data_IF_103415950375
#
_entry.id   IF_103415950375
#
_cell.length_a   1.000
_cell.length_b   1.000
_cell.length_c   1.000
_cell.angle_alpha   90.00
_cell.angle_beta   90.00
_cell.angle_gamma   90.00
#
_symmetry.space_group_name_H-M   'P 1'
#
loop_
_entity.id
_entity.type
_entity.pdbx_description
1 polymer ?
#
# COMPACT_ATOMS: atom_id res chain seq x y z
N UNK A 1 -12.40 -22.41 14.17
CA UNK A 1 -12.61 -21.19 14.28
C UNK A 1 -13.91 -20.76 12.82
N UNK A 2 -15.13 -20.80 12.90
CA UNK A 2 -15.61 -20.62 11.95
C UNK A 2 -15.21 -19.09 11.28
N UNK A 3 -14.92 -19.20 9.98
CA UNK A 3 -14.90 -17.78 9.16
C UNK A 3 -15.75 -17.13 8.92
N UNK A 4 -15.81 -15.71 9.61
CA UNK A 4 -16.68 -14.98 9.62
C UNK A 4 -17.12 -14.75 7.86
N UNK A 5 -18.55 -14.57 7.76
CA UNK A 5 -18.86 -14.42 6.59
C UNK A 5 -18.76 -12.89 5.77
N UNK A 6 -18.53 -12.06 6.70
CA UNK A 6 -18.36 -10.65 6.69
C UNK A 6 -16.59 -10.62 6.12
N UNK A 7 -16.05 -11.27 6.83
CA UNK A 7 -14.40 -11.00 6.00
C UNK A 7 -14.61 -11.95 4.58
N UNK A 8 -15.23 -12.53 4.03
CA UNK A 8 -15.67 -13.39 2.77
C UNK A 8 -16.16 -12.77 2.02
N UNK A 9 -16.96 -11.53 2.96
CA UNK A 9 -17.81 -10.89 1.86
C UNK A 9 -17.02 -9.13 1.17
N UNK A 10 -16.24 -9.10 2.08
CA UNK A 10 -15.40 -7.69 2.22
C UNK A 10 -14.03 -8.24 1.24
N UNK A 11 -13.68 -9.46 1.19
CA UNK A 11 -12.80 -9.42 0.52
C UNK A 11 -13.23 -10.03 -1.12
N UNK A 12 -14.09 -10.35 -1.39
CA UNK A 12 -14.94 -10.50 -2.54
C UNK A 12 -15.00 -8.95 -2.98
N UNK A 13 -15.70 -7.99 -2.43
CA UNK A 13 -16.04 -6.50 -2.62
C UNK A 13 -14.67 -5.73 -2.93
N UNK A 14 -13.60 -6.18 -2.35
CA UNK A 14 -12.20 -5.35 -2.63
C UNK A 14 -11.76 -6.27 -3.69
N UNK A 15 -12.01 -7.60 -4.23
CA UNK A 15 -11.15 -8.36 -4.97
C UNK A 15 -12.17 -7.82 -6.56
N UNK A 16 -13.35 -7.60 -6.48
CA UNK A 16 -14.36 -6.75 -7.56
C UNK A 16 -13.73 -5.53 -7.64
N UNK A 17 -13.82 -4.39 -6.95
CA UNK A 17 -13.01 -2.86 -7.07
C UNK A 17 -11.57 -2.64 -7.33
N UNK A 18 -10.86 -4.21 -7.33
CA UNK A 18 -9.46 -3.77 -7.71
C UNK A 18 -8.87 -3.45 -9.44
N UNK A 19 -9.82 -3.86 -10.19
CA UNK A 19 -9.98 -3.15 -11.26
C UNK A 19 -9.81 -2.11 -11.75
N UNK A 20 -11.36 -1.28 -11.12
CA UNK A 20 -11.67 -0.09 -11.13
C UNK A 20 -10.55 1.23 -10.59
N UNK A 21 -10.05 0.42 -9.21
CA UNK A 21 -9.39 1.27 -8.09
C UNK A 21 -7.63 1.21 -9.35
N UNK A 22 -7.67 0.07 -10.22
CA UNK A 22 -5.90 0.47 -10.76
C UNK A 22 -6.45 0.77 -12.00
N UNK A 23 -7.08 1.11 -12.49
CA UNK A 23 -7.44 1.93 -13.79
C UNK A 23 -7.34 3.67 -13.33
N UNK A 24 -8.40 3.96 -12.29
CA UNK A 24 -8.26 4.83 -11.55
C UNK A 24 -7.34 5.85 -11.07
N UNK A 25 -5.94 4.48 -10.57
CA UNK A 25 -4.75 4.86 -10.15
C UNK A 25 -3.86 5.00 -11.29
N UNK A 26 -4.02 5.11 -12.50
CA UNK A 26 -2.99 5.29 -13.60
C UNK A 26 -2.05 6.25 -13.60
N UNK A 27 -2.18 7.63 -13.23
CA UNK A 27 -1.67 8.52 -12.77
C UNK A 27 -0.56 8.79 -11.42
N UNK A 28 -1.35 8.20 -10.45
CA UNK A 28 -0.49 7.72 -9.18
C UNK A 28 0.38 7.02 -9.34
N UNK A 29 0.38 5.63 -10.28
CA UNK A 29 1.35 4.92 -10.38
C UNK A 29 2.52 5.61 -11.49
N UNK A 30 1.95 6.08 -11.80
CA UNK A 30 3.38 6.31 -12.88
C UNK A 30 3.99 7.79 -12.09
N UNK A 31 3.49 8.64 -11.17
CA UNK A 31 3.65 9.35 -10.19
C UNK A 31 5.15 8.44 -8.84
N UNK A 32 4.39 7.52 -8.36
CA UNK A 32 5.13 6.64 -7.87
C UNK A 32 6.46 5.88 -8.62
N UNK A 33 6.51 5.57 -9.64
CA UNK A 33 7.75 5.31 -10.17
C UNK A 33 8.96 6.58 -9.99
N UNK A 34 8.74 7.94 -9.80
CA UNK A 34 9.48 8.74 -9.39
C UNK A 34 10.01 8.63 -8.00
N UNK A 35 11.38 8.81 -7.46
CA UNK A 35 11.76 8.46 -6.30
C UNK A 35 11.22 9.77 -5.47
N UNK A 36 11.08 10.87 -6.06
CA UNK A 36 10.97 12.09 -5.20
C UNK A 36 8.94 12.20 -4.89
N UNK A 37 8.69 11.23 -5.70
CA UNK A 37 7.21 11.66 -5.03
C UNK A 37 6.61 10.76 -3.90
N UNK A 38 6.18 10.90 -3.19
CA UNK A 38 5.37 10.17 -1.70
C UNK A 38 3.83 10.45 -1.63
N UNK A 39 3.08 9.59 -1.76
CA UNK A 39 1.86 9.79 -1.73
C UNK A 39 1.07 10.15 -0.37
N UNK A 40 1.75 10.03 0.52
CA UNK A 40 1.27 10.39 1.78
C UNK A 40 1.15 12.05 2.05
N UNK A 41 0.31 12.23 3.01
CA UNK A 41 -0.02 14.10 2.97
C UNK A 41 1.47 14.52 3.87
N UNK A 42 1.93 15.69 3.81
CA UNK A 42 2.85 16.26 4.69
C UNK A 42 3.02 15.92 6.38
N UNK A 43 1.32 15.74 6.99
CA UNK A 43 1.20 15.79 8.08
C UNK A 43 1.66 14.22 8.82
N UNK A 44 1.27 13.27 7.47
CA UNK A 44 1.88 11.89 8.06
C UNK A 44 3.19 11.69 7.47
N UNK A 45 3.61 12.15 7.07
CA UNK A 45 5.44 12.29 6.65
C UNK A 45 5.94 12.73 7.83
N UNK A 46 5.74 13.95 8.29
CA UNK A 46 6.30 15.01 9.76
C UNK A 46 6.05 13.80 10.75
N UNK A 47 5.13 12.98 10.95
CA UNK A 47 4.83 12.18 12.13
C UNK A 47 5.56 10.78 12.30
N UNK A 48 6.02 10.35 10.98
CA UNK A 48 6.49 9.09 10.56
C UNK A 48 7.86 9.35 10.94
N UNK A 49 8.51 10.89 10.58
CA UNK A 49 9.71 11.09 10.09
C UNK A 49 10.22 11.51 12.39
N UNK A 50 8.85 11.75 12.82
CA UNK A 50 9.21 11.89 14.26
C UNK A 50 9.49 10.70 14.97
N UNK A 51 8.46 9.41 14.64
CA UNK A 51 8.49 8.56 15.00
C UNK A 51 9.80 7.84 14.47
N UNK A 52 10.46 7.80 13.90
CA UNK A 52 11.73 7.38 13.22
C UNK A 52 11.71 5.78 12.48
N UNK A 53 10.97 6.53 11.19
CA UNK A 53 10.95 4.97 10.24
C UNK A 53 12.28 4.62 9.79
N UNK A 54 13.44 5.99 9.69
CA UNK A 54 14.11 5.62 8.93
C UNK A 54 15.28 4.56 9.28
N UNK A 55 15.66 3.47 8.80
CA UNK A 55 16.18 2.38 9.21
C UNK A 55 15.24 1.29 10.15
N UNK A 56 13.95 1.49 10.27
CA UNK A 56 13.21 0.39 10.77
C UNK A 56 12.76 -0.25 9.96
N UNK A 57 12.62 -1.18 10.05
CA UNK A 57 11.14 -2.59 9.82
C UNK A 57 9.96 -1.92 10.65
N UNK A 58 9.21 -1.86 9.08
CA UNK A 58 7.48 -0.92 9.11
C UNK A 58 6.63 -2.23 8.41
N UNK A 59 5.67 -2.51 9.33
CA UNK A 59 4.67 -3.60 8.72
C UNK A 59 3.48 -2.48 8.65
N UNK A 60 2.11 -2.70 7.43
CA UNK A 60 1.06 -1.80 7.16
C UNK A 60 0.48 -2.74 6.92
N UNK A 61 -0.67 -2.74 7.76
CA UNK A 61 -2.02 -3.83 7.68
C UNK A 61 -2.95 -2.26 6.29
N UNK A 62 -3.87 -3.47 5.72
CA UNK A 62 -4.45 -3.07 4.95
C UNK A 62 -4.09 -2.01 4.66
N UNK A 63 -3.02 -2.69 3.30
CA UNK A 63 -2.49 -2.00 2.55
C UNK A 63 -3.10 -1.44 0.94
N UNK A 64 -3.56 -2.29 0.60
CA UNK A 64 -4.34 -2.05 -0.69
C UNK A 64 -3.43 -2.27 -1.28
N UNK A 65 -3.14 -1.58 -2.73
CA UNK A 65 -2.55 -1.75 -3.56
C UNK A 65 -1.16 -1.38 -3.24
N UNK A 66 -0.63 -1.17 -2.09
CA UNK A 66 0.57 -1.01 -1.42
C UNK A 66 1.31 0.95 -1.87
N UNK A 67 0.57 1.71 -2.28
CA UNK A 67 1.11 3.13 -2.57
C UNK A 67 1.54 3.65 -1.23
N UNK A 68 1.04 3.00 -0.06
CA UNK A 68 1.55 3.88 1.12
C UNK A 68 2.32 3.41 1.34
N UNK A 69 2.89 2.04 1.34
CA UNK A 69 3.84 0.77 2.20
C UNK A 69 5.12 1.24 1.08
N UNK A 70 4.74 2.10 -0.09
CA UNK A 70 5.95 2.28 -0.94
C UNK A 70 6.21 3.60 -0.98
N UNK A 71 5.60 4.81 -0.58
CA UNK A 71 5.75 5.55 0.20
C UNK A 71 6.62 5.82 1.23
N UNK A 72 6.18 4.97 2.01
CA UNK A 72 6.82 4.40 3.44
C UNK A 72 8.37 4.26 3.31
N UNK A 73 8.70 2.98 2.42
CA UNK A 73 9.79 2.83 2.11
C UNK A 73 10.35 3.89 1.10
N UNK A 74 10.16 4.79 0.68
CA UNK A 74 11.11 5.63 0.08
C UNK A 74 11.53 6.47 1.51
N UNK A 75 11.16 6.93 2.49
CA UNK A 75 11.26 7.62 3.33
C UNK A 75 12.49 7.00 4.06
N UNK A 76 13.19 5.51 3.71
CA UNK A 76 14.44 5.34 4.13
C UNK A 76 14.20 4.47 5.20
N UNK A 77 12.79 3.40 4.94
CA UNK A 77 12.40 2.32 6.05
C UNK A 77 13.47 1.29 5.31
N UNK A 78 14.50 0.37 6.31
CA UNK A 78 14.96 -0.64 6.01
C UNK A 78 14.15 -1.76 5.47
N UNK A 79 13.08 -2.43 5.91
CA UNK A 79 11.96 -3.24 4.99
C UNK A 79 10.66 -2.37 5.22
N UNK A 80 10.04 -2.60 4.39
CA UNK A 80 8.26 -2.11 4.63
C UNK A 80 7.28 -3.28 3.91
N UNK A 81 6.58 -3.60 4.62
CA UNK A 81 5.69 -5.16 4.26
C UNK A 81 4.22 -4.47 4.60
N UNK A 82 3.58 -4.89 3.53
CA UNK A 82 2.39 -4.65 3.67
C UNK A 82 1.27 -6.19 3.35
N UNK A 83 0.25 -6.19 4.30
CA UNK A 83 -0.66 -6.76 4.22
C UNK A 83 -2.30 -6.45 3.90
N UNK A 84 -3.04 -7.37 3.26
CA UNK A 84 -4.18 -7.58 3.31
C UNK A 84 -5.13 -8.57 2.46
N UNK A 85 -6.26 -8.26 2.87
CA UNK A 85 -6.85 -9.46 2.48
C UNK A 85 -7.35 -9.44 1.25
N UNK A 86 -7.35 -8.51 -0.19
CA UNK A 86 -7.97 -8.60 -1.16
C UNK A 86 -5.94 -8.94 -2.09
N UNK A 87 -6.34 -10.04 -2.06
CA UNK A 87 -5.62 -10.55 -3.64
C UNK A 87 -5.24 -9.96 -4.79
N UNK A 88 -6.21 -9.32 -5.20
CA UNK A 88 -6.30 -8.61 -6.66
C UNK A 88 -5.49 -7.68 -6.05
N UNK A 89 -5.67 -6.77 -4.72
CA UNK A 89 -4.88 -5.74 -4.57
C UNK A 89 -3.13 -5.95 -4.61
N UNK A 90 -3.02 -7.10 -3.81
CA UNK A 90 -1.65 -7.62 -3.05
C UNK A 90 -0.97 -7.72 -4.89
N UNK A 91 -1.92 -8.03 -5.71
CA UNK A 91 -1.22 -8.26 -6.97
C UNK A 91 -0.64 -7.08 -8.08
N UNK A 92 -1.85 -6.01 -7.58
CA UNK A 92 -1.46 -5.10 -8.17
C UNK A 92 -0.12 -4.12 -7.26
N UNK A 93 0.22 -4.31 -6.20
CA UNK A 93 1.25 -3.60 -5.25
C UNK A 93 2.62 -4.74 -5.48
N UNK A 94 2.38 -6.03 -5.87
CA UNK A 94 3.91 -6.97 -6.59
C UNK A 94 4.25 -6.48 -7.87
N UNK A 95 2.90 -5.86 -8.70
CA UNK A 95 3.09 -5.07 -10.11
C UNK A 95 4.29 -3.83 -10.26
N UNK A 96 3.82 -3.02 -8.81
CA UNK A 96 4.30 -1.92 -9.03
C UNK A 96 5.91 -1.93 -8.92
N UNK A 97 6.62 -3.15 -8.05
CA UNK A 97 7.58 -3.53 -7.37
C UNK A 97 8.46 -3.88 -8.31
N UNK A 98 7.98 -4.28 -9.73
CA UNK A 98 8.76 -4.63 -10.95
C UNK A 98 9.00 -3.48 -12.13
N UNK A 99 8.99 -2.74 -11.46
CA UNK A 99 9.38 -1.63 -12.41
C UNK A 99 10.69 -1.24 -12.30
#
# INVERSE_FOLDING_TARGET
MKTNNYTALAKEAFDEAAPLHWKANKLLREKLASQDYNCLSVLHQTKLKTIGVKGRDIAQFNCNNGRETISIKKMGAATAVGFDISSAFIEQAMSWLKV
#
